data_IF_868209902983
#
_entry.id   IF_868209902983
#
_cell.length_a   1.000
_cell.length_b   1.000
_cell.length_c   1.000
_cell.angle_alpha   90.00
_cell.angle_beta   90.00
_cell.angle_gamma   90.00
#
_symmetry.space_group_name_H-M   'P 1'
#
loop_
_entity.id
_entity.type
_entity.pdbx_description
1 polymer ?
#
# COMPACT_ATOMS: atom_id res chain seq x y z
N UNK A 1 13.13 0.31 11.93
CA UNK A 1 12.42 1.16 12.56
C UNK A 1 11.95 1.54 11.85
N UNK A 2 10.25 1.66 11.81
CA UNK A 2 9.08 2.23 11.14
C UNK A 2 9.02 3.39 11.76
N UNK A 3 9.17 4.74 10.68
CA UNK A 3 8.87 6.10 10.77
C UNK A 3 7.65 6.35 11.00
N UNK A 4 7.12 6.30 12.02
CA UNK A 4 5.30 6.76 12.35
C UNK A 4 5.16 8.38 12.18
N UNK A 5 5.78 9.13 12.08
CA UNK A 5 5.83 10.38 12.04
C UNK A 5 4.71 11.03 11.50
N UNK A 6 3.81 11.81 11.26
CA UNK A 6 3.11 12.23 10.25
C UNK A 6 3.50 13.15 9.52
N UNK A 7 4.42 14.37 10.26
CA UNK A 7 5.00 15.40 9.68
C UNK A 7 5.94 14.66 8.76
N UNK A 8 6.80 13.94 9.13
CA UNK A 8 7.84 12.80 8.29
C UNK A 8 7.09 12.57 6.64
N UNK A 9 6.16 12.30 6.99
CA UNK A 9 5.13 11.04 6.17
C UNK A 9 4.41 12.53 4.59
N UNK A 10 4.50 13.94 5.57
CA UNK A 10 3.70 14.98 4.66
C UNK A 10 4.59 15.19 4.09
N UNK A 11 6.11 15.92 4.45
CA UNK A 11 7.28 16.31 3.66
C UNK A 11 7.76 15.43 2.58
N UNK A 12 7.89 14.29 3.18
CA UNK A 12 8.14 12.84 1.77
C UNK A 12 7.13 13.55 0.77
N UNK A 13 5.64 13.19 0.70
CA UNK A 13 5.12 13.64 -0.18
C UNK A 13 5.07 14.81 -1.18
N UNK A 14 5.16 15.83 -0.29
CA UNK A 14 5.76 16.81 -0.83
C UNK A 14 6.72 16.70 -1.92
N UNK A 15 7.84 16.32 -1.66
CA UNK A 15 9.01 15.89 -2.41
C UNK A 15 8.83 14.85 -3.53
N UNK A 16 7.73 13.88 -3.59
CA UNK A 16 7.32 13.70 -4.19
C UNK A 16 6.24 14.14 -5.05
N UNK A 17 5.75 15.15 -5.23
CA UNK A 17 4.99 16.23 -5.66
C UNK A 17 3.48 15.16 -5.46
N UNK A 18 3.22 14.59 -4.33
CA UNK A 18 1.97 13.34 -4.44
C UNK A 18 1.13 13.70 -2.94
N UNK A 19 0.64 15.18 -3.56
CA UNK A 19 0.35 16.10 -2.22
C UNK A 19 -1.76 15.44 -2.45
N UNK A 20 -2.01 15.34 -1.53
CA UNK A 20 -3.55 14.87 -1.23
C UNK A 20 -4.00 14.02 -1.97
N UNK A 21 -2.56 12.38 -2.23
CA UNK A 21 -3.66 11.66 -2.84
C UNK A 21 -3.17 10.41 -1.80
N UNK A 22 -3.76 9.71 -1.76
CA UNK A 22 -4.23 8.11 -0.55
C UNK A 22 -3.37 7.39 -1.07
N UNK A 23 -1.94 7.37 -0.44
CA UNK A 23 -0.24 6.61 -0.24
C UNK A 23 -0.98 5.85 0.75
N UNK A 24 -0.27 4.58 0.48
CA UNK A 24 -0.45 3.72 1.29
C UNK A 24 1.24 2.98 1.77
N UNK A 25 1.91 3.61 1.15
CA UNK A 25 3.53 2.81 0.85
C UNK A 25 4.05 3.59 0.90
N UNK A 26 5.87 3.93 0.69
CA UNK A 26 6.97 4.74 0.07
C UNK A 26 7.78 3.95 0.37
N UNK A 27 8.72 2.90 -0.51
CA UNK A 27 9.83 2.69 -0.97
C UNK A 27 10.62 3.21 -1.38
N UNK A 28 11.77 3.49 -0.29
CA UNK A 28 12.68 4.23 -1.23
C UNK A 28 13.99 3.05 -1.50
N UNK A 29 14.58 2.52 -2.11
CA UNK A 29 16.04 1.57 -2.73
C UNK A 29 16.79 2.63 -2.60
N UNK A 30 18.47 2.17 -1.68
CA UNK A 30 19.15 2.89 -1.97
C UNK A 30 20.78 2.37 -2.20
N UNK A 31 21.57 2.72 -3.15
CA UNK A 31 22.70 2.08 -3.74
C UNK A 31 23.97 2.94 -2.99
N UNK A 32 24.82 2.87 -2.33
CA UNK A 32 25.97 3.21 -1.71
C UNK A 32 25.91 4.49 -1.53
N UNK A 33 24.39 5.03 -0.67
CA UNK A 33 24.16 5.79 -0.19
C UNK A 33 23.73 7.02 -1.14
N UNK A 34 23.30 6.73 -2.31
CA UNK A 34 22.31 7.01 -2.75
C UNK A 34 20.58 6.74 -3.67
N UNK A 35 19.87 7.23 -3.16
CA UNK A 35 18.63 6.74 -3.85
C UNK A 35 18.94 6.72 -5.43
N UNK A 36 18.22 5.37 -5.74
CA UNK A 36 18.69 4.89 -6.98
C UNK A 36 16.99 4.28 -7.91
N UNK A 37 15.79 4.38 -6.67
CA UNK A 37 14.39 3.76 -6.88
C UNK A 37 13.49 4.29 -5.79
N UNK A 38 12.84 4.89 -6.38
CA UNK A 38 11.09 5.43 -5.38
C UNK A 38 10.09 4.43 -6.28
N UNK A 39 9.52 3.63 -5.15
CA UNK A 39 8.14 3.27 -5.26
C UNK A 39 7.21 3.32 -4.60
N UNK A 40 6.07 4.09 -5.04
CA UNK A 40 5.07 4.48 -4.21
C UNK A 40 3.57 3.73 -4.21
N UNK A 41 3.15 3.00 -3.48
CA UNK A 41 1.80 2.58 -3.60
C UNK A 41 0.80 3.29 -3.30
N UNK A 42 -0.46 3.47 -3.55
CA UNK A 42 -1.46 3.89 -3.78
C UNK A 42 -2.75 3.15 -3.03
N UNK A 43 -3.23 3.61 -2.47
CA UNK A 43 -4.53 3.38 -1.75
C UNK A 43 -5.64 2.72 -3.44
N UNK A 44 -6.20 1.89 -3.70
CA UNK A 44 -7.06 1.71 -5.05
C UNK A 44 -8.35 2.48 -4.46
N UNK A 45 -9.08 3.15 -5.54
CA UNK A 45 -10.44 3.34 -5.04
C UNK A 45 -11.33 2.43 -4.92
N UNK A 46 -12.45 3.21 -4.50
CA UNK A 46 -13.48 2.14 -3.70
C UNK A 46 -14.16 1.22 -4.94
N UNK A 47 -14.01 1.57 -6.36
CA UNK A 47 -14.25 0.84 -7.50
C UNK A 47 -13.64 -0.27 -7.40
N UNK A 48 -12.51 0.14 -7.81
CA UNK A 48 -11.26 -0.76 -8.03
C UNK A 48 -11.02 -1.85 -6.62
N UNK A 49 -11.67 -1.39 -5.79
CA UNK A 49 -10.85 -2.49 -4.44
C UNK A 49 -12.40 -3.41 -4.99
N UNK A 50 -13.32 -2.85 -4.96
CA UNK A 50 -14.85 -4.03 -5.06
C UNK A 50 -14.79 -4.88 -6.33
N UNK A 51 -13.79 -4.58 -7.21
CA UNK A 51 -13.65 -5.38 -8.55
C UNK A 51 -12.85 -5.95 -8.06
N UNK A 52 -11.98 -6.01 -7.35
CA UNK A 52 -10.74 -7.20 -6.98
C UNK A 52 -11.74 -7.89 -5.74
N UNK A 53 -12.37 -7.78 -4.94
CA UNK A 53 -12.70 -8.61 -4.41
C UNK A 53 -13.78 -9.41 -4.59
N UNK A 54 -14.63 -8.67 -5.49
CA UNK A 54 -15.48 -10.03 -6.22
C UNK A 54 -14.75 -10.69 -7.27
N UNK A 55 -13.38 -10.97 -7.64
CA UNK A 55 -12.65 -11.36 -8.05
C UNK A 55 -12.19 -12.46 -7.20
N UNK A 56 -11.81 -12.12 -6.12
CA UNK A 56 -11.37 -13.15 -5.09
C UNK A 56 -12.18 -13.88 -4.30
N UNK A 57 -13.76 -13.19 -4.39
CA UNK A 57 -14.23 -14.10 -3.83
C UNK A 57 -14.76 -15.46 -5.02
N UNK A 58 -14.88 -14.82 -6.41
CA UNK A 58 -15.44 -15.99 -7.76
C UNK A 58 -14.46 -17.16 -7.58
N UNK A 59 -13.09 -16.76 -7.34
CA UNK A 59 -12.00 -17.77 -7.54
C UNK A 59 -12.05 -18.69 -5.82
N UNK A 60 -12.64 -18.40 -4.77
CA UNK A 60 -12.24 -18.63 -3.27
C UNK A 60 -10.86 -18.51 -3.31
N UNK A 61 -10.20 -17.54 -3.33
CA UNK A 61 -8.95 -17.14 -3.02
C UNK A 61 -8.85 -16.32 -1.60
N UNK A 62 -9.99 -16.74 -0.59
CA UNK A 62 -9.79 -15.96 0.54
C UNK A 62 -9.66 -16.81 0.96
N UNK A 63 -9.15 -17.22 2.32
CA UNK A 63 -9.12 -18.17 3.65
C UNK A 63 -10.56 -18.49 4.09
N UNK A 64 -11.07 -19.85 3.92
CA UNK A 64 -11.96 -20.45 4.71
C UNK A 64 -11.54 -20.23 6.22
N UNK A 65 -12.34 -19.89 6.75
CA UNK A 65 -12.14 -19.93 8.21
C UNK A 65 -12.56 -21.19 8.49
N UNK A 66 -11.55 -21.70 9.40
CA UNK A 66 -11.30 -23.12 9.77
C UNK A 66 -12.65 -23.45 10.90
N UNK A 67 -13.57 -24.29 10.03
CA UNK A 67 -14.81 -25.08 10.30
C UNK A 67 -14.28 -25.59 11.55
N UNK A 68 -14.92 -25.27 12.72
CA UNK A 68 -14.63 -26.53 13.94
C UNK A 68 -15.14 -27.74 13.41
N UNK A 69 -14.17 -28.59 13.11
CA UNK A 69 -13.89 -30.22 12.96
C UNK A 69 -15.14 -30.55 14.13
N UNK A 70 -16.30 -30.65 13.93
CA UNK A 70 -17.63 -31.55 14.50
C UNK A 70 -17.46 -32.76 15.25
#
# INVERSE_FOLDING_TARGET
MAVYSNAIGKELLEALGLQGMSVTAVTVHFEASQAVEVQVKFLPDQTQAAGVIEILKRYELHEKPDEPSA
#
